data_IF_263575991943
#
_entry.id   IF_263575991943
#
_cell.length_a   1.000
_cell.length_b   1.000
_cell.length_c   1.000
_cell.angle_alpha   90.00
_cell.angle_beta   90.00
_cell.angle_gamma   90.00
#
_symmetry.space_group_name_H-M   'P 1'
#
loop_
_entity.id
_entity.type
_entity.pdbx_description
1 polymer ?
#
# COMPACT_ATOMS: atom_id res chain seq x y z
N UNK A 1 9.20 41.45 52.79
CA UNK A 1 9.39 42.41 51.73
C UNK A 1 9.70 41.35 50.46
N UNK A 2 9.61 41.80 49.01
CA UNK A 2 8.83 41.01 47.70
C UNK A 2 10.86 41.67 47.04
N UNK A 3 11.13 40.01 46.25
CA UNK A 3 12.52 40.74 45.67
C UNK A 3 11.91 39.98 44.26
N UNK A 4 11.88 40.74 42.96
CA UNK A 4 11.18 40.39 41.69
C UNK A 4 12.32 39.82 41.04
N UNK A 5 12.15 38.75 40.14
CA UNK A 5 13.06 38.38 39.12
C UNK A 5 13.68 39.35 37.92
N UNK A 6 14.19 39.30 37.48
CA UNK A 6 14.94 40.20 36.83
C UNK A 6 14.04 39.68 35.24
N UNK A 7 13.57 40.75 34.44
CA UNK A 7 13.44 40.28 32.75
C UNK A 7 14.25 40.22 31.97
N UNK A 8 14.68 39.47 31.32
CA UNK A 8 15.22 39.26 30.11
C UNK A 8 14.77 39.55 28.58
N UNK A 9 15.14 40.68 27.70
CA UNK A 9 14.78 41.25 26.71
C UNK A 9 16.09 40.91 25.75
N UNK A 10 15.54 41.19 24.18
CA UNK A 10 16.35 40.79 23.33
C UNK A 10 16.43 39.33 22.38
N UNK A 11 16.44 38.98 21.82
CA UNK A 11 16.00 39.79 20.49
C UNK A 11 16.40 39.11 18.92
N UNK A 12 16.12 39.55 18.00
CA UNK A 12 15.34 38.87 16.80
C UNK A 12 16.94 39.46 15.82
N UNK A 13 17.46 38.25 15.06
CA UNK A 13 18.25 38.13 14.18
C UNK A 13 18.23 37.39 13.62
N UNK A 14 17.45 37.52 12.22
CA UNK A 14 16.83 36.42 11.25
C UNK A 14 17.74 36.49 9.98
N UNK A 15 19.06 35.85 10.29
CA UNK A 15 19.45 35.48 9.09
C UNK A 15 18.47 34.91 8.00
N UNK A 16 18.21 35.70 6.98
CA UNK A 16 17.64 34.99 5.46
C UNK A 16 19.66 34.79 5.25
N UNK A 17 19.34 33.36 4.53
CA UNK A 17 20.16 32.64 3.82
C UNK A 17 19.71 32.39 2.33
N UNK A 18 20.32 33.10 1.13
CA UNK A 18 19.96 33.18 -0.01
C UNK A 18 20.15 31.88 -0.51
N UNK A 19 19.51 30.82 -0.78
CA UNK A 19 20.18 29.96 -1.89
C UNK A 19 20.21 30.41 -3.56
N UNK A 20 21.28 30.36 -4.13
CA UNK A 20 21.29 30.65 -5.44
C UNK A 20 21.41 28.98 -6.05
N UNK A 21 20.40 29.15 -7.75
CA UNK A 21 20.14 28.25 -8.45
C UNK A 21 20.92 27.62 -8.92
N UNK A 22 21.71 26.44 -8.52
CA UNK A 22 22.54 25.87 -9.54
C UNK A 22 21.82 24.89 -10.78
N UNK A 23 21.91 25.65 -11.89
CA UNK A 23 21.61 25.27 -12.82
C UNK A 23 22.11 23.92 -13.46
N UNK A 24 21.90 22.59 -14.13
CA UNK A 24 22.58 21.64 -14.07
C UNK A 24 21.88 21.18 -15.58
N UNK A 25 22.94 21.02 -16.41
CA UNK A 25 23.28 20.85 -18.02
C UNK A 25 22.93 19.31 -18.44
N UNK A 26 21.94 19.36 -19.06
CA UNK A 26 21.46 18.15 -19.44
C UNK A 26 21.95 17.61 -21.22
N UNK A 27 23.13 16.81 -20.67
CA UNK A 27 23.36 15.93 -21.57
C UNK A 27 22.85 15.10 -22.38
N UNK A 28 22.31 15.10 -23.98
CA UNK A 28 21.37 14.85 -24.47
C UNK A 28 22.48 13.94 -24.98
N UNK A 29 22.33 12.65 -24.89
CA UNK A 29 22.92 11.50 -25.72
C UNK A 29 21.78 10.58 -26.56
N UNK A 30 22.43 10.66 -28.30
CA UNK A 30 21.33 9.77 -28.98
C UNK A 30 21.13 8.07 -28.46
N UNK A 31 19.70 8.30 -28.81
CA UNK A 31 19.59 6.50 -29.07
C UNK A 31 19.64 5.86 -30.43
N UNK A 32 20.01 4.59 -30.63
CA UNK A 32 20.22 4.46 -32.02
C UNK A 32 18.92 3.76 -32.72
N UNK A 33 18.43 4.28 -33.47
CA UNK A 33 17.19 3.65 -34.20
C UNK A 33 17.34 2.17 -34.42
N UNK A 34 16.54 0.99 -33.87
CA UNK A 34 16.54 -0.09 -34.30
C UNK A 34 15.41 -0.92 -35.21
N UNK A 35 15.36 -1.55 -36.43
CA UNK A 35 14.75 -2.03 -36.97
C UNK A 35 13.32 -2.68 -36.55
N UNK A 36 12.39 -1.90 -36.86
CA UNK A 36 11.12 -2.71 -36.22
C UNK A 36 10.12 -3.83 -37.88
N UNK A 37 10.47 -5.03 -37.82
CA UNK A 37 9.87 -5.50 -39.61
C UNK A 37 8.42 -5.85 -39.11
N UNK A 38 7.75 -5.40 -40.42
CA UNK A 38 6.27 -5.14 -40.77
C UNK A 38 5.29 -6.22 -40.69
N UNK A 39 4.00 -6.47 -40.34
CA UNK A 39 3.40 -7.24 -40.16
C UNK A 39 2.62 -8.01 -41.20
N UNK A 40 2.77 -9.20 -41.59
CA UNK A 40 1.70 -10.31 -42.52
C UNK A 40 0.41 -10.14 -42.12
N UNK A 41 -0.39 -9.65 -43.68
CA UNK A 41 -1.47 -9.96 -43.76
C UNK A 41 -2.02 -11.13 -43.68
N UNK A 42 -2.89 -11.85 -42.72
CA UNK A 42 -3.70 -13.06 -42.84
C UNK A 42 -5.00 -12.61 -43.92
N UNK A 43 -5.49 -13.58 -44.82
CA UNK A 43 -6.40 -12.94 -45.56
C UNK A 43 -7.84 -14.13 -44.78
N UNK A 44 -8.85 -13.45 -44.79
CA UNK A 44 -10.18 -14.00 -44.70
C UNK A 44 -10.68 -15.17 -45.92
N UNK A 45 -11.16 -16.31 -45.65
CA UNK A 45 -11.50 -16.74 -46.78
C UNK A 45 -13.11 -17.07 -46.38
N UNK A 46 -13.67 -16.84 -47.36
CA UNK A 46 -15.54 -16.42 -47.18
C UNK A 46 -15.75 -18.09 -48.12
N UNK A 47 -16.67 -19.02 -47.63
CA UNK A 47 -17.24 -19.93 -48.41
C UNK A 47 -19.02 -19.43 -48.15
N UNK A 48 -19.98 -19.71 -48.98
CA UNK A 48 -21.54 -19.36 -48.68
C UNK A 48 -22.14 -20.28 -49.69
N UNK A 49 -23.05 -20.83 -49.42
CA UNK A 49 -24.51 -20.96 -50.28
C UNK A 49 -25.67 -21.62 -48.92
N UNK A 50 -26.79 -21.13 -49.00
CA UNK A 50 -28.01 -21.47 -49.94
C UNK A 50 -28.56 -22.73 -49.59
N UNK A 51 -29.53 -23.78 -49.54
CA UNK A 51 -30.76 -22.94 -49.68
C UNK A 51 -32.51 -23.08 -48.81
N UNK A 52 -33.06 -21.94 -48.54
CA UNK A 52 -33.96 -21.34 -49.17
C UNK A 52 -35.24 -21.98 -49.11
N UNK A 53 -36.17 -21.42 -48.48
CA UNK A 53 -37.62 -21.73 -48.79
C UNK A 53 -38.46 -20.25 -47.73
N UNK A 54 -39.85 -19.84 -48.10
CA UNK A 54 -40.61 -18.72 -48.22
C UNK A 54 -41.63 -19.56 -48.01
N UNK A 55 -42.99 -19.01 -47.62
CA UNK A 55 -43.33 -18.20 -47.06
C UNK A 55 -43.70 -18.07 -45.83
N UNK A 56 -45.07 -17.28 -45.11
CA UNK A 56 -46.02 -16.41 -45.24
C UNK A 56 -46.28 -15.60 -44.08
N UNK A 57 -46.95 -14.50 -44.27
CA UNK A 57 -46.78 -13.39 -43.26
C UNK A 57 -48.01 -13.24 -42.11
N UNK A 58 -47.55 -12.62 -40.69
CA UNK A 58 -49.10 -12.01 -40.13
C UNK A 58 -48.00 -11.58 -38.88
N UNK A 59 -48.69 -9.69 -38.51
CA UNK A 59 -48.46 -9.07 -37.30
C UNK A 59 -46.79 -9.15 -36.79
N UNK A 60 -45.92 -8.09 -37.10
CA UNK A 60 -45.21 -7.40 -36.31
C UNK A 60 -45.79 -6.10 -35.17
N UNK A 61 -45.80 -6.70 -34.00
CA UNK A 61 -45.85 -4.92 -33.23
C UNK A 61 -44.47 -4.83 -32.86
N UNK A 62 -44.09 -3.52 -32.84
CA UNK A 62 -42.52 -2.96 -32.60
C UNK A 62 -42.10 -3.51 -31.20
N UNK A 63 -41.31 -4.23 -30.66
CA UNK A 63 -41.11 -4.26 -29.51
C UNK A 63 -39.23 -3.65 -29.53
N UNK A 64 -39.08 -3.07 -29.27
CA UNK A 64 -37.47 -2.42 -29.56
C UNK A 64 -37.20 -3.17 -27.93
N UNK A 65 -36.80 -4.37 -28.40
CA UNK A 65 -35.86 -5.02 -27.45
C UNK A 65 -34.30 -4.37 -27.73
N UNK A 66 -34.02 -3.81 -26.79
CA UNK A 66 -32.34 -2.86 -26.22
C UNK A 66 -31.37 -4.13 -25.51
N UNK A 67 -31.00 -4.67 -26.95
CA UNK A 67 -29.79 -5.29 -26.37
C UNK A 67 -28.65 -4.78 -25.80
N UNK A 68 -29.10 -4.51 -24.56
CA UNK A 68 -27.82 -4.72 -23.81
C UNK A 68 -26.70 -5.58 -24.12
N UNK A 69 -25.22 -5.07 -24.42
CA UNK A 69 -24.23 -5.96 -25.21
C UNK A 69 -24.22 -6.54 -23.50
N UNK A 70 -24.33 -8.24 -23.57
CA UNK A 70 -23.71 -8.59 -22.13
C UNK A 70 -22.07 -7.88 -22.03
N UNK A 71 -22.00 -7.55 -20.90
CA UNK A 71 -20.64 -7.24 -20.53
C UNK A 71 -19.47 -8.43 -20.66
N UNK A 72 -18.48 -8.33 -21.49
CA UNK A 72 -17.52 -8.98 -21.66
C UNK A 72 -16.61 -8.87 -20.62
N UNK A 73 -16.44 -9.69 -20.12
CA UNK A 73 -15.23 -9.47 -18.54
C UNK A 73 -13.81 -8.77 -19.09
N UNK A 74 -14.29 -7.49 -19.12
CA UNK A 74 -13.07 -6.45 -19.18
C UNK A 74 -12.50 -5.96 -17.46
N UNK A 75 -11.70 -7.06 -17.36
CA UNK A 75 -10.40 -7.19 -16.03
C UNK A 75 -11.53 -6.54 -14.74
N UNK A 76 -12.34 -7.64 -14.65
CA UNK A 76 -13.64 -7.58 -12.62
C UNK A 76 -12.11 -7.57 -12.00
N UNK A 77 -10.94 -8.11 -12.46
CA UNK A 77 -9.60 -7.71 -11.04
C UNK A 77 -9.91 -6.86 -9.94
N UNK A 78 -10.06 -7.33 -8.97
CA UNK A 78 -9.86 -6.58 -8.18
C UNK A 78 -8.26 -6.46 -7.19
N UNK A 79 -7.55 -5.31 -7.08
CA UNK A 79 -6.48 -5.25 -6.65
C UNK A 79 -6.07 -4.85 -4.93
N UNK A 80 -5.33 -5.73 -4.26
CA UNK A 80 -5.32 -4.64 -2.80
C UNK A 80 -3.86 -4.23 -2.66
N UNK A 81 -3.83 -3.28 -2.05
CA UNK A 81 -2.68 -1.50 -1.95
C UNK A 81 -2.56 -2.06 -0.59
N UNK A 82 -0.91 -1.76 -0.35
CA UNK A 82 -0.99 -1.64 1.35
C UNK A 82 -0.41 0.26 0.85
N UNK A 83 -1.19 0.45 2.00
CA UNK A 83 -1.69 2.23 2.38
C UNK A 83 -0.72 3.04 2.99
N UNK A 84 0.04 3.72 1.49
CA UNK A 84 1.02 4.59 2.00
C UNK A 84 0.43 5.91 2.54
N UNK A 85 -1.18 6.20 2.55
CA UNK A 85 -1.42 7.44 2.79
C UNK A 85 -3.12 7.25 3.30
N UNK A 86 -2.66 7.91 4.80
CA UNK A 86 -3.72 7.47 5.66
C UNK A 86 -4.84 8.26 5.52
N UNK A 87 -5.07 9.41 4.36
CA UNK A 87 -6.00 9.80 4.26
C UNK A 87 -7.15 8.95 3.29
N UNK A 88 -6.63 8.08 2.36
CA UNK A 88 -7.54 7.16 1.72
C UNK A 88 -8.65 6.73 2.25
N UNK A 89 -10.19 6.58 1.72
CA UNK A 89 -11.38 6.26 1.99
C UNK A 89 -11.81 5.43 0.77
N UNK A 90 -13.27 4.91 1.28
CA UNK A 90 -14.08 4.29 0.27
C UNK A 90 -14.57 5.37 -0.53
N UNK A 91 -14.75 5.28 -1.63
CA UNK A 91 -15.03 5.80 -2.76
C UNK A 91 -13.66 7.03 -3.25
N UNK A 92 -12.87 7.18 -2.11
CA UNK A 92 -11.52 7.89 -3.53
C UNK A 92 -10.76 7.29 -4.44
N UNK A 93 -10.76 7.60 -5.54
CA UNK A 93 -10.31 7.61 -6.94
C UNK A 93 -8.83 7.61 -6.35
N UNK A 94 -7.87 7.18 -7.60
CA UNK A 94 -6.64 6.30 -7.20
C UNK A 94 -5.78 6.19 -8.66
N UNK A 95 -4.47 7.09 -8.28
CA UNK A 95 -3.40 7.09 -9.61
C UNK A 95 -2.51 5.45 -9.00
N UNK A 96 -2.64 4.56 -9.40
CA UNK A 96 -1.95 3.23 -8.89
C UNK A 96 0.18 3.64 -9.97
N UNK A 97 0.00 4.02 -10.72
CA UNK A 97 1.45 4.18 -11.26
C UNK A 97 1.98 5.26 -10.87
N UNK A 98 1.51 6.42 -9.32
CA UNK A 98 2.29 6.83 -8.86
C UNK A 98 1.60 7.01 -6.92
N UNK A 99 1.22 5.79 -6.65
CA UNK A 99 0.35 5.36 -5.72
C UNK A 99 -0.63 6.31 -5.02
N UNK A 100 -0.92 7.69 -5.59
CA UNK A 100 -1.38 8.76 -5.09
C UNK A 100 -3.46 8.66 -5.04
N UNK A 101 -3.56 9.27 -4.31
CA UNK A 101 -5.42 9.51 -4.03
C UNK A 101 -5.21 10.70 -4.75
N UNK A 102 -6.50 11.20 -5.64
CA UNK A 102 -6.53 12.26 -6.62
C UNK A 102 -7.89 12.83 -5.80
N UNK A 103 -8.54 12.57 -5.24
CA UNK A 103 -9.70 13.23 -4.18
C UNK A 103 -10.83 11.67 -4.08
N UNK A 104 -11.83 12.51 -3.74
CA UNK A 104 -13.31 11.53 -3.39
C UNK A 104 -14.09 11.52 -4.96
N UNK A 105 -14.57 10.91 -4.89
CA UNK A 105 -15.54 11.26 -5.83
C UNK A 105 -17.04 11.53 -5.48
N UNK A 106 -17.63 12.34 -6.33
CA UNK A 106 -18.35 13.61 -6.38
C UNK A 106 -20.10 12.39 -5.78
N UNK A 107 -19.85 11.71 -5.05
CA UNK A 107 -21.07 11.27 -4.50
C UNK A 107 -20.36 10.24 -3.29
N UNK A 108 -21.98 10.23 -2.25
CA UNK A 108 -21.88 9.98 -1.04
C UNK A 108 -22.18 8.45 -0.54
N UNK A 109 -21.20 7.75 -0.28
CA UNK A 109 -20.99 6.71 -0.32
C UNK A 109 -21.40 5.83 0.89
N UNK A 110 -22.90 6.09 1.50
CA UNK A 110 -23.57 5.82 2.74
C UNK A 110 -23.82 4.34 2.90
N UNK A 111 -23.56 3.66 2.06
CA UNK A 111 -24.34 2.10 2.49
C UNK A 111 -22.79 1.45 1.77
N UNK A 112 -21.79 0.77 2.96
CA UNK A 112 -20.95 0.17 3.44
C UNK A 112 -21.54 -1.00 3.87
N UNK A 113 -20.61 -2.41 4.04
CA UNK A 113 -20.71 -3.45 4.65
C UNK A 113 -19.45 -3.10 5.65
N UNK A 114 -19.64 -4.03 6.43
CA UNK A 114 -18.75 -4.32 7.57
C UNK A 114 -18.55 -5.43 8.18
N UNK A 115 -17.70 -6.07 7.74
CA UNK A 115 -17.06 -7.28 8.19
C UNK A 115 -15.84 -6.98 8.86
N UNK A 116 -15.50 -7.71 10.64
CA UNK A 116 -14.66 -7.93 11.84
C UNK A 116 -14.06 -8.91 11.71
N UNK A 117 -12.85 -9.33 11.24
CA UNK A 117 -12.02 -10.28 11.04
C UNK A 117 -10.48 -10.32 12.08
N UNK A 118 -10.83 -10.72 12.82
CA UNK A 118 -9.58 -10.45 13.87
C UNK A 118 -8.35 -11.18 13.78
N UNK A 119 -7.38 -10.89 12.44
CA UNK A 119 -6.28 -11.57 12.50
C UNK A 119 -4.70 -11.11 12.58
N UNK A 120 -4.02 -12.02 12.90
CA UNK A 120 -2.44 -11.36 13.25
C UNK A 120 -1.79 -12.33 12.85
N UNK A 121 -0.32 -11.57 12.18
CA UNK A 121 0.57 -12.45 11.26
C UNK A 121 1.99 -11.22 12.18
N UNK A 122 3.16 -12.46 12.64
CA UNK A 122 4.24 -11.93 13.41
C UNK A 122 5.49 -12.79 13.00
N UNK A 123 6.65 -12.21 12.50
CA UNK A 123 7.56 -12.75 12.07
C UNK A 123 8.83 -12.11 12.49
N UNK A 124 9.82 -12.77 12.14
CA UNK A 124 11.15 -12.44 12.89
C UNK A 124 12.02 -12.91 11.62
N UNK A 125 12.62 -11.75 11.13
CA UNK A 125 13.59 -12.12 10.09
C UNK A 125 15.18 -11.55 10.40
N UNK A 126 16.25 -12.52 9.80
CA UNK A 126 17.56 -12.10 10.35
C UNK A 126 17.99 -11.60 9.42
N UNK A 127 19.01 -10.51 9.25
CA UNK A 127 19.35 -9.34 8.30
C UNK A 127 20.68 -10.01 7.27
N UNK A 128 20.89 -11.41 7.85
CA UNK A 128 22.10 -12.28 6.79
C UNK A 128 20.91 -13.39 7.08
N UNK A 129 20.19 -13.53 6.22
CA UNK A 129 19.32 -14.68 5.18
C UNK A 129 19.91 -14.88 4.21
N UNK A 130 20.40 -16.54 3.79
CA UNK A 130 20.82 -16.82 2.25
C UNK A 130 19.59 -16.67 1.20
N UNK A 131 18.05 -16.23 1.86
CA UNK A 131 16.95 -15.67 1.50
C UNK A 131 17.29 -13.91 1.20
N UNK A 132 17.82 -13.95 -0.19
CA UNK A 132 17.80 -12.70 -0.35
C UNK A 132 16.47 -12.15 -1.15
N UNK A 133 15.28 -12.29 -0.15
CA UNK A 133 14.43 -11.89 -0.71
C UNK A 133 13.54 -10.64 -0.06
N UNK A 134 13.95 -9.57 -0.74
CA UNK A 134 13.62 -8.19 -0.52
C UNK A 134 12.23 -8.10 0.61
N UNK A 135 12.84 -7.30 2.20
CA UNK A 135 12.24 -7.46 3.02
C UNK A 135 10.91 -6.50 2.80
N UNK A 136 10.45 -6.13 1.79
CA UNK A 136 9.00 -5.43 1.47
C UNK A 136 8.04 -6.05 0.90
N UNK A 137 8.90 -7.23 0.53
CA UNK A 137 7.96 -8.45 -0.81
C UNK A 137 8.04 -9.03 0.72
N UNK A 138 8.60 -9.82 1.45
CA UNK A 138 8.70 -10.29 2.83
C UNK A 138 7.38 -10.22 3.92
N UNK A 139 7.18 -8.83 4.17
CA UNK A 139 6.10 -8.22 5.04
C UNK A 139 5.02 -8.22 4.01
N UNK A 140 4.94 -8.03 2.75
CA UNK A 140 3.67 -7.77 1.94
C UNK A 140 3.22 -7.04 0.90
N UNK A 141 4.26 -5.84 0.66
CA UNK A 141 4.18 -4.75 -0.50
C UNK A 141 4.07 -5.31 -1.84
N UNK A 142 3.00 -4.63 -2.35
CA UNK A 142 2.94 -5.37 -3.97
C UNK A 142 3.92 -5.01 -4.74
N UNK A 143 4.37 -5.30 -5.92
CA UNK A 143 5.25 -5.31 -6.87
C UNK A 143 5.61 -3.83 -7.57
N UNK A 144 4.68 -3.38 -7.26
CA UNK A 144 3.98 -1.81 -8.25
C UNK A 144 4.47 -0.17 -7.13
N UNK A 145 4.07 -1.24 -5.96
CA UNK A 145 4.31 0.06 -5.22
C UNK A 145 5.79 -0.13 -4.43
N UNK A 146 6.61 -1.61 -4.52
CA UNK A 146 8.29 -1.40 -4.33
C UNK A 146 8.66 -0.38 -5.34
N UNK A 147 8.06 -0.88 -6.55
CA UNK A 147 8.74 0.41 -7.68
C UNK A 147 8.30 1.39 -7.71
N UNK A 148 7.02 2.28 -7.15
CA UNK A 148 7.20 3.85 -7.13
C UNK A 148 7.64 3.99 -6.37
N UNK A 149 8.14 3.40 -4.94
CA UNK A 149 8.95 3.87 -3.68
C UNK A 149 10.21 4.11 -4.29
N UNK A 150 10.50 2.97 -4.63
CA UNK A 150 11.97 3.08 -5.48
C UNK A 150 12.51 4.03 -6.42
N UNK A 151 11.34 4.19 -7.26
CA UNK A 151 11.43 5.34 -8.01
C UNK A 151 11.14 6.94 -7.32
N UNK A 152 10.99 6.61 -6.20
CA UNK A 152 10.58 7.86 -5.37
C UNK A 152 9.34 8.90 -5.88
N UNK A 153 8.36 8.41 -6.67
CA UNK A 153 6.93 8.87 -7.11
C UNK A 153 6.13 9.45 -6.01
N UNK A 154 6.66 8.86 -4.84
CA UNK A 154 5.76 9.10 -3.70
C UNK A 154 6.38 9.24 -2.32
N UNK A 155 6.66 10.28 -1.55
CA UNK A 155 6.76 10.19 -0.46
C UNK A 155 6.70 9.13 0.95
N UNK A 156 7.91 7.54 0.97
CA UNK A 156 8.00 7.49 2.01
C UNK A 156 7.19 7.45 3.38
N UNK A 157 6.35 7.20 3.73
CA UNK A 157 5.66 7.35 4.90
C UNK A 157 5.47 5.58 5.41
N UNK A 158 4.96 5.62 7.27
CA UNK A 158 4.51 4.74 7.84
C UNK A 158 5.84 3.51 7.79
N UNK A 159 5.27 2.49 6.84
CA UNK A 159 6.36 0.99 6.64
C UNK A 159 7.44 1.68 5.70
N UNK A 160 6.86 2.00 4.54
CA UNK A 160 7.70 2.34 3.40
C UNK A 160 9.22 3.21 3.83
N UNK A 161 9.13 3.90 4.78
CA UNK A 161 10.29 4.50 5.87
C UNK A 161 11.52 3.18 5.54
N UNK A 162 11.39 2.13 5.74
CA UNK A 162 12.59 1.35 6.12
C UNK A 162 13.50 1.61 4.68
N UNK A 163 12.70 1.51 3.37
CA UNK A 163 13.54 1.99 2.18
C UNK A 163 14.82 2.96 2.87
N UNK A 164 14.71 4.05 3.46
CA UNK A 164 15.56 5.39 3.97
C UNK A 164 16.45 4.65 5.39
N UNK A 165 16.08 3.42 5.74
CA UNK A 165 17.00 2.37 6.70
C UNK A 165 18.50 2.76 6.77
N UNK A 166 19.42 3.67 6.81
CA UNK A 166 20.76 3.88 6.73
C UNK A 166 21.70 3.15 7.33
N UNK A 167 21.69 1.94 8.40
CA UNK A 167 22.09 1.32 8.75
C UNK A 167 22.34 -0.10 8.35
N UNK A 168 24.52 -0.55 8.31
CA UNK A 168 23.94 -1.94 7.92
C UNK A 168 23.78 -3.07 8.29
N UNK A 169 22.40 -3.51 7.50
CA UNK A 169 21.88 -5.11 7.78
C UNK A 169 22.63 -5.89 7.93
N UNK A 170 22.76 -6.74 8.73
CA UNK A 170 23.76 -8.27 9.07
C UNK A 170 23.36 -8.93 9.57
N UNK A 171 24.24 -9.86 10.12
CA UNK A 171 23.78 -11.20 10.81
C UNK A 171 23.41 -11.10 12.17
N UNK A 172 23.62 -9.50 12.67
CA UNK A 172 23.30 -9.06 13.80
C UNK A 172 21.90 -8.10 13.72
N UNK A 173 21.70 -8.33 12.32
CA UNK A 173 20.08 -7.38 12.75
C UNK A 173 19.09 -8.83 12.36
N UNK A 174 17.86 -7.73 13.50
CA UNK A 174 16.78 -8.77 13.52
C UNK A 174 15.54 -7.94 12.60
N UNK A 175 14.37 -7.77 11.52
CA UNK A 175 13.36 -7.56 11.37
C UNK A 175 12.50 -8.01 12.20
N UNK A 176 11.54 -7.54 13.65
CA UNK A 176 10.20 -7.75 13.96
C UNK A 176 9.21 -7.02 13.20
N UNK A 177 8.37 -7.67 12.58
CA UNK A 177 7.52 -7.37 11.84
C UNK A 177 5.98 -7.97 12.62
N UNK A 178 5.00 -7.23 12.95
CA UNK A 178 3.58 -7.18 13.44
C UNK A 178 2.21 -6.68 12.79
N UNK A 179 1.96 -7.01 12.28
CA UNK A 179 0.40 -7.01 11.82
C UNK A 179 -1.14 -7.76 12.72
N UNK A 180 -1.75 -6.86 12.92
CA UNK A 180 -3.32 -6.77 13.71
C UNK A 180 -4.20 -5.94 12.56
N UNK A 181 -5.13 -7.14 11.82
CA UNK A 181 -5.93 -6.97 11.33
C UNK A 181 -6.99 -6.74 12.14
N UNK A 182 -8.01 -5.92 11.94
CA UNK A 182 -9.33 -5.65 12.96
C UNK A 182 -10.39 -6.04 12.33
N UNK A 183 -10.60 -5.32 10.85
CA UNK A 183 -12.32 -5.02 9.98
C UNK A 183 -11.49 -4.17 9.01
N UNK A 184 -12.13 -5.01 7.71
CA UNK A 184 -12.51 -3.89 6.48
C UNK A 184 -13.76 -3.61 6.21
N UNK A 185 -14.25 -2.42 5.21
CA UNK A 185 -15.26 -1.91 4.92
C UNK A 185 -15.29 -1.66 3.69
N UNK A 186 -16.15 -2.37 3.41
CA UNK A 186 -16.49 -1.78 1.51
C UNK A 186 -18.01 -1.97 1.01
N UNK A 187 -17.71 -1.35 -0.17
CA UNK A 187 -18.86 -0.87 -0.75
C UNK A 187 -19.81 -1.95 -1.67
N UNK A 188 -20.92 -1.77 -0.72
CA UNK A 188 -21.71 -2.93 -1.50
C UNK A 188 -22.52 -2.39 -2.58
N UNK A 189 -22.88 -1.05 -2.98
CA UNK A 189 -23.75 -0.75 -4.19
C UNK A 189 -22.93 -1.38 -5.65
N UNK A 190 -23.97 -1.90 -6.25
CA UNK A 190 -23.31 -1.88 -8.02
C UNK A 190 -22.76 -1.11 -8.74
N UNK A 191 -22.16 -0.93 -9.46
CA UNK A 191 -21.16 -0.25 -10.26
C UNK A 191 -22.22 0.77 -10.74
N UNK A 192 -23.27 0.32 -11.78
CA UNK A 192 -24.05 1.09 -12.35
C UNK A 192 -24.82 2.15 -11.49
N UNK A 193 -25.55 1.89 -10.03
CA UNK A 193 -26.37 2.83 -9.35
C UNK A 193 -24.87 4.00 -8.31
N UNK A 194 -23.72 4.02 -8.81
CA UNK A 194 -22.73 4.47 -8.60
C UNK A 194 -22.62 5.61 -9.82
N UNK A 195 -22.22 5.33 -10.76
CA UNK A 195 -21.93 5.86 -11.93
C UNK A 195 -23.28 6.37 -12.53
N UNK A 196 -24.66 6.29 -12.06
CA UNK A 196 -25.76 7.19 -12.19
C UNK A 196 -25.85 8.22 -11.20
N UNK A 197 -25.19 7.96 -10.04
CA UNK A 197 -25.21 8.63 -8.99
C UNK A 197 -24.33 10.12 -9.35
N UNK A 198 -23.05 10.05 -9.97
CA UNK A 198 -22.15 10.51 -9.77
C UNK A 198 -22.60 11.58 -11.32
N UNK A 199 -22.25 12.59 -11.03
CA UNK A 199 -22.85 13.70 -12.23
C UNK A 199 -21.25 13.54 -13.53
N UNK A 200 -20.00 13.27 -13.39
CA UNK A 200 -18.92 13.72 -14.34
C UNK A 200 -19.32 12.40 -15.53
N UNK A 201 -19.24 13.18 -16.45
CA UNK A 201 -19.06 12.53 -17.67
C UNK A 201 -17.76 11.83 -18.08
N UNK A 202 -16.79 11.82 -17.11
CA UNK A 202 -15.48 11.61 -17.45
C UNK A 202 -14.58 11.52 -15.79
N UNK A 203 -13.83 10.63 -15.55
CA UNK A 203 -13.04 10.47 -14.33
C UNK A 203 -11.91 11.70 -14.69
N UNK A 204 -11.23 11.76 -13.12
CA UNK A 204 -10.00 13.02 -13.40
C UNK A 204 -9.04 12.32 -14.15
N UNK A 205 -7.91 13.08 -14.69
CA UNK A 205 -6.92 12.72 -15.33
C UNK A 205 -6.13 11.88 -14.19
N UNK A 206 -5.55 10.99 -14.86
CA UNK A 206 -4.64 9.70 -13.95
C UNK A 206 -5.24 8.86 -13.46
N UNK A 207 -6.92 9.32 -13.06
CA UNK A 207 -8.08 7.83 -12.34
C UNK A 207 -7.41 6.85 -13.04
N UNK A 208 -6.75 5.39 -12.69
CA UNK A 208 -6.59 4.51 -12.98
C UNK A 208 -7.60 3.38 -12.12
N UNK A 209 -8.21 3.59 -10.92
CA UNK A 209 -9.18 3.15 -9.75
C UNK A 209 -9.63 3.81 -9.13
N UNK A 210 -10.57 3.33 -8.24
CA UNK A 210 -11.41 4.11 -7.24
C UNK A 210 -10.72 2.71 -6.13
N UNK A 211 -10.89 2.91 -4.96
CA UNK A 211 -10.69 2.70 -3.69
C UNK A 211 -12.54 1.91 -2.94
N UNK A 212 -12.60 0.64 -3.14
CA UNK A 212 -13.57 0.23 -3.39
C UNK A 212 -13.81 -0.43 -1.45
N UNK A 213 -12.46 -0.68 -1.26
CA UNK A 213 -12.81 -1.32 -0.12
C UNK A 213 -11.48 -1.01 1.07
N UNK A 214 -11.48 -0.64 2.22
CA UNK A 214 -10.41 -0.44 3.29
C UNK A 214 -9.79 -1.18 4.48
N UNK A 215 -8.97 -1.80 4.83
CA UNK A 215 -8.70 -2.69 5.65
C UNK A 215 -7.98 -1.92 7.11
N UNK A 216 -8.37 -1.96 8.04
CA UNK A 216 -8.13 -1.12 9.20
C UNK A 216 -7.53 -2.12 10.20
N UNK A 217 -7.07 -1.94 10.79
CA UNK A 217 -5.39 -2.15 11.73
C UNK A 217 -4.23 -1.81 11.76
N UNK A 218 -3.64 -2.69 12.61
CA UNK A 218 -1.79 -2.00 12.91
C UNK A 218 -0.87 -3.04 12.25
N UNK A 219 -0.06 -2.10 11.80
CA UNK A 219 0.99 -2.77 11.20
C UNK A 219 2.20 -2.16 11.48
N UNK A 220 3.57 -2.71 11.50
CA UNK A 220 4.74 -2.17 11.78
C UNK A 220 5.88 -3.35 11.67
N UNK A 221 6.89 -3.00 11.37
CA UNK A 221 8.20 -3.25 10.88
C UNK A 221 9.14 -2.57 12.27
N UNK A 222 10.25 -3.50 13.48
CA UNK A 222 10.72 -2.84 13.83
C UNK A 222 12.26 -3.93 13.80
N UNK A 223 13.34 -2.75 13.30
CA UNK A 223 14.82 -3.06 12.71
C UNK A 223 15.61 -2.81 14.32
N UNK A 224 15.98 -4.28 14.98
CA UNK A 224 16.81 -4.57 16.31
C UNK A 224 18.54 -4.85 15.50
N UNK A 225 19.39 -4.07 15.93
CA UNK A 225 20.35 -4.28 15.67
C UNK A 225 21.25 -4.67 17.22
N UNK A 226 21.70 -6.17 17.11
CA UNK A 226 22.23 -6.67 17.97
C UNK A 226 23.61 -6.44 18.60
N UNK A 227 23.95 -6.66 19.43
CA UNK A 227 25.68 -6.74 20.29
C UNK A 227 25.82 -8.17 19.19
N UNK A 228 27.30 -8.19 18.69
CA UNK A 228 28.34 -9.04 17.78
C UNK A 228 28.83 -10.16 19.10
N UNK A 229 27.37 -10.59 19.68
CA UNK A 229 27.96 -11.94 20.73
C UNK A 229 27.22 -12.88 20.31
N UNK A 230 27.27 -13.92 19.75
CA UNK A 230 26.67 -15.41 19.62
C UNK A 230 25.72 -15.85 20.15
N UNK A 231 26.11 -15.94 21.96
CA UNK A 231 25.92 -16.42 22.84
C UNK A 231 24.47 -15.50 23.41
N UNK A 232 24.67 -14.27 23.51
CA UNK A 232 23.52 -13.27 23.33
C UNK A 232 22.55 -13.20 22.49
N UNK A 233 22.69 -13.26 21.14
CA UNK A 233 21.63 -13.25 20.22
C UNK A 233 20.65 -14.84 20.36
N UNK A 234 21.73 -15.44 20.34
CA UNK A 234 20.70 -16.53 20.92
C UNK A 234 19.86 -16.99 21.73
N UNK A 235 20.61 -15.97 23.11
CA UNK A 235 19.12 -15.59 24.20
C UNK A 235 18.04 -14.79 23.70
N UNK A 236 18.54 -13.36 22.99
CA UNK A 236 17.83 -12.71 22.68
C UNK A 236 16.66 -13.22 21.80
N UNK A 237 17.13 -13.87 20.51
CA UNK A 237 16.41 -14.34 19.89
C UNK A 237 15.00 -15.24 20.62
N UNK A 238 15.20 -16.32 21.46
CA UNK A 238 14.73 -16.88 22.65
C UNK A 238 13.28 -16.14 23.00
N UNK A 239 13.85 -14.75 23.32
CA UNK A 239 12.99 -13.62 24.30
C UNK A 239 12.05 -12.79 23.12
N UNK A 240 12.60 -12.69 21.62
CA UNK A 240 11.78 -12.19 20.74
C UNK A 240 10.69 -13.10 20.38
N UNK A 241 10.86 -14.39 20.45
CA UNK A 241 9.79 -15.36 19.91
C UNK A 241 8.99 -15.65 21.11
N UNK A 242 9.11 -15.44 21.94
CA UNK A 242 8.34 -15.14 23.15
C UNK A 242 7.47 -14.21 22.92
N UNK A 243 8.03 -12.51 23.04
CA UNK A 243 7.65 -11.33 22.09
C UNK A 243 6.24 -12.17 21.11
N UNK A 244 6.71 -12.18 20.42
CA UNK A 244 6.21 -12.86 19.09
C UNK A 244 4.37 -13.74 19.21
N UNK A 245 5.27 -14.19 20.26
CA UNK A 245 4.28 -15.84 20.86
C UNK A 245 3.10 -14.78 21.86
N UNK A 246 3.30 -13.82 22.44
CA UNK A 246 3.06 -12.77 23.12
C UNK A 246 1.98 -11.97 22.56
N UNK A 247 2.05 -11.16 21.24
CA UNK A 247 1.89 -10.71 20.84
C UNK A 247 0.45 -11.07 19.39
N UNK A 248 0.84 -12.27 19.10
CA UNK A 248 -0.39 -13.23 18.43
C UNK A 248 -1.23 -13.54 19.03
N UNK A 249 -1.21 -14.39 20.62
CA UNK A 249 -2.15 -14.81 21.68
C UNK A 249 -3.11 -13.79 21.72
N UNK A 250 -4.37 -14.00 22.37
CA UNK A 250 -4.97 -12.81 23.48
C UNK A 250 -4.05 -12.78 24.83
N UNK A 251 -3.23 -13.22 24.58
CA UNK A 251 -2.11 -12.77 26.14
C UNK A 251 -2.06 -11.45 26.53
N UNK A 252 -2.85 -10.79 28.10
CA UNK A 252 -3.15 -9.66 28.57
C UNK A 252 -1.74 -9.14 29.40
N UNK A 253 -0.89 -9.75 29.54
CA UNK A 253 -0.03 -9.94 30.40
C UNK A 253 1.35 -10.18 29.44
N UNK A 254 2.29 -9.93 29.64
CA UNK A 254 3.80 -10.42 29.61
C UNK A 254 4.47 -10.11 30.46
N UNK A 255 5.15 -10.84 31.37
CA UNK A 255 5.88 -10.51 32.52
C UNK A 255 7.70 -11.78 31.80
N UNK A 256 8.11 -10.40 31.52
CA UNK A 256 9.83 -10.40 31.54
C UNK A 256 10.54 -10.95 32.94
N UNK A 257 11.41 -11.98 32.80
CA UNK A 257 12.06 -11.63 33.96
C UNK A 257 13.23 -10.49 34.05
N UNK A 258 13.69 -10.59 35.11
CA UNK A 258 15.02 -9.48 34.89
C UNK A 258 16.36 -9.97 34.33
N UNK A 259 16.32 -11.16 33.88
CA UNK A 259 17.61 -11.59 32.82
C UNK A 259 16.68 -10.96 31.58
N UNK A 260 15.82 -11.28 30.95
CA UNK A 260 15.36 -10.99 30.05
C UNK A 260 14.89 -9.69 29.53
N UNK A 261 14.53 -8.93 30.55
CA UNK A 261 14.59 -7.23 30.51
C UNK A 261 15.69 -6.72 30.27
N UNK A 262 17.37 -7.47 30.74
CA UNK A 262 18.90 -7.36 30.91
C UNK A 262 19.17 -7.47 29.70
N UNK A 263 19.02 -8.80 28.95
CA UNK A 263 19.03 -8.64 27.48
C UNK A 263 18.30 -8.12 26.29
N UNK A 264 16.75 -7.28 26.98
CA UNK A 264 16.62 -6.46 25.88
C UNK A 264 16.95 -5.23 25.81
N UNK A 265 17.40 -4.84 27.05
CA UNK A 265 18.20 -3.77 27.21
C UNK A 265 19.61 -3.40 26.70
N UNK A 266 20.45 -4.47 26.24
CA UNK A 266 21.47 -4.90 25.45
C UNK A 266 21.57 -4.36 23.86
N UNK A 267 20.26 -4.30 23.41
CA UNK A 267 19.71 -3.98 21.90
C UNK A 267 20.46 -2.79 21.62
N UNK A 268 21.28 -2.63 20.79
CA UNK A 268 22.11 -1.09 20.42
C UNK A 268 21.10 -0.21 19.68
N UNK A 269 20.03 -0.56 18.61
CA UNK A 269 19.66 0.25 18.07
C UNK A 269 18.32 -0.16 18.13
N UNK A 270 16.94 0.75 18.19
CA UNK A 270 15.57 0.21 18.08
C UNK A 270 14.91 1.27 16.76
N UNK A 271 14.71 1.22 15.28
CA UNK A 271 14.01 2.05 14.98
C UNK A 271 12.88 1.10 14.68
N UNK A 272 11.30 1.76 14.96
CA UNK A 272 10.34 1.37 14.22
C UNK A 272 9.66 1.99 13.20
N UNK A 273 9.38 1.57 11.66
CA UNK A 273 8.15 1.75 10.79
C UNK A 273 6.95 1.10 10.63
N UNK A 274 5.66 1.99 11.16
CA UNK A 274 4.49 1.54 11.08
C UNK A 274 3.27 2.70 10.64
N UNK A 275 2.39 2.09 10.72
CA UNK A 275 1.04 2.95 9.93
C UNK A 275 0.46 3.81 11.37
N UNK A 276 0.83 3.73 12.64
CA UNK A 276 0.73 4.48 14.04
C UNK A 276 1.77 5.23 14.08
N UNK A 277 1.67 6.87 14.46
CA UNK A 277 2.90 7.68 14.62
C UNK A 277 3.82 7.48 15.88
N UNK A 278 3.06 7.23 16.89
CA UNK A 278 3.50 7.00 18.37
C UNK A 278 4.27 5.91 18.23
N UNK A 279 4.30 4.35 17.35
CA UNK A 279 4.74 3.24 17.77
C UNK A 279 6.44 4.00 17.10
N UNK A 280 6.44 4.79 15.77
CA UNK A 280 7.66 5.20 15.96
C UNK A 280 8.57 5.92 16.34
N UNK A 281 8.10 6.71 17.71
CA UNK A 281 8.77 7.51 18.53
C UNK A 281 9.08 6.72 19.61
N UNK A 282 9.09 5.75 19.95
CA UNK A 282 9.07 4.31 20.54
C UNK A 282 10.84 3.42 20.44
N UNK A 283 11.28 3.83 21.11
CA UNK A 283 12.95 3.52 21.06
C UNK A 283 13.66 2.35 21.89
N UNK A 284 12.52 1.84 23.01
CA UNK A 284 12.59 0.67 23.56
C UNK A 284 11.69 -0.61 22.75
N UNK A 285 12.29 -1.58 22.80
CA UNK A 285 11.31 -2.52 21.79
C UNK A 285 10.40 -3.39 22.96
N UNK A 286 10.50 -3.43 24.12
CA UNK A 286 9.38 -4.11 24.86
C UNK A 286 8.59 -3.09 25.05
N UNK A 287 9.10 -1.87 24.73
CA UNK A 287 7.61 -0.85 25.03
C UNK A 287 6.61 -0.32 23.77
N UNK A 288 7.47 -0.82 22.88
CA UNK A 288 7.00 -1.00 21.08
C UNK A 288 5.89 -2.34 21.55
N UNK A 289 6.16 -3.45 22.17
CA UNK A 289 5.21 -4.31 22.53
C UNK A 289 4.20 -4.36 23.12
N UNK A 290 4.63 -3.45 24.33
CA UNK A 290 3.39 -3.14 25.37
C UNK A 290 2.18 -2.11 24.46
N UNK A 291 2.90 -1.15 23.92
CA UNK A 291 1.93 -0.03 23.44
C UNK A 291 0.98 -0.70 22.15
N UNK A 292 1.48 -2.18 21.03
CA UNK A 292 1.12 -2.39 20.11
C UNK A 292 -0.05 -3.00 20.54
N UNK A 293 -0.51 -3.94 22.18
CA UNK A 293 -1.36 -4.26 22.70
C UNK A 293 -2.24 -3.43 23.25
N UNK A 294 -1.94 -2.39 23.10
CA UNK A 294 -2.85 -1.06 23.78
C UNK A 294 -3.71 -0.12 22.88
N UNK A 295 -2.96 -0.56 21.72
CA UNK A 295 -3.10 -0.22 20.67
C UNK A 295 -4.50 -0.84 19.93
N UNK A 296 -4.36 -2.03 20.40
CA UNK A 296 -5.59 -2.55 19.21
C UNK A 296 -6.93 -2.57 19.58
N UNK A 297 -7.13 -1.57 21.25
CA UNK A 297 -8.38 -0.91 21.27
C UNK A 297 -8.85 0.21 19.99
N UNK A 298 -7.96 0.47 19.30
CA UNK A 298 -8.60 2.00 18.65
C UNK A 298 -7.40 1.22 17.13
N UNK A 299 -7.37 0.20 16.77
CA UNK A 299 -7.07 -0.54 15.61
C UNK A 299 -7.93 0.16 14.54
N UNK A 300 -8.96 0.15 14.98
CA UNK A 300 -9.80 0.32 13.66
C UNK A 300 -9.93 2.10 12.79
N UNK A 301 -9.06 2.84 13.67
CA UNK A 301 -8.91 3.94 12.85
C UNK A 301 -7.86 4.16 11.93
N UNK A 302 -6.49 3.41 12.07
CA UNK A 302 -5.47 3.01 11.15
C UNK A 302 -5.29 2.20 10.32
N UNK A 303 -5.34 2.70 8.93
CA UNK A 303 -5.10 1.77 7.98
C UNK A 303 -3.97 0.80 7.50
N UNK A 304 -4.17 -0.10 6.68
CA UNK A 304 -3.48 -1.06 6.26
C UNK A 304 -3.15 -1.08 4.83
N UNK A 305 -4.70 -1.39 4.05
CA UNK A 305 -4.54 -1.76 2.71
C UNK A 305 -6.10 -0.95 2.29
N UNK A 306 -5.73 -0.88 1.26
CA UNK A 306 -6.74 -0.81 0.05
C UNK A 306 -7.17 -1.76 -0.92
N UNK A 307 -8.66 -2.08 -1.37
CA UNK A 307 -9.13 -2.70 -1.97
C UNK A 307 -9.67 -1.94 -3.27
N UNK A 308 -8.97 -2.05 -4.09
CA UNK A 308 -9.14 -0.56 -5.85
C UNK A 308 -9.86 -1.49 -6.74
N UNK A 309 -10.81 -0.99 -7.30
CA UNK A 309 -10.82 -1.57 -8.55
C UNK A 309 -10.24 -0.51 -9.83
N UNK A 310 -10.20 -1.39 -11.06
CA UNK A 310 -10.17 -0.28 -11.92
C UNK A 310 -10.92 0.75 -12.30
N UNK A 311 -10.98 1.94 -13.19
CA UNK A 311 -12.02 2.97 -12.84
C UNK A 311 -12.64 2.55 -14.49
N UNK A 312 -12.62 1.68 -15.14
CA UNK A 312 -13.57 0.74 -15.87
C UNK A 312 -14.76 0.45 -15.09
N UNK A 313 -14.62 0.07 -14.27
CA UNK A 313 -15.76 -0.65 -13.46
C UNK A 313 -16.56 0.50 -12.74
N UNK A 314 -16.90 1.59 -13.20
CA UNK A 314 -17.64 2.58 -12.81
C UNK A 314 -17.81 3.32 -14.31
N UNK A 315 -16.51 3.59 -15.44
CA UNK A 315 -16.75 4.50 -16.56
C UNK A 315 -16.54 3.26 -17.83
N UNK A 316 -17.50 2.11 -18.19
CA UNK A 316 -17.26 1.10 -18.66
C UNK A 316 -16.56 1.83 -20.09
N UNK A 317 -17.38 2.69 -21.01
CA UNK A 317 -17.24 3.01 -22.10
C UNK A 317 -16.29 4.54 -22.16
N UNK A 318 -15.82 4.53 -21.21
CA UNK A 318 -14.35 5.94 -21.43
C UNK A 318 -12.87 5.26 -21.56
N UNK A 319 -12.56 5.14 -22.42
CA UNK A 319 -11.14 4.74 -23.25
C UNK A 319 -10.41 6.37 -23.06
N UNK A 320 -10.24 6.95 -22.60
CA UNK A 320 -8.91 8.24 -22.13
C UNK A 320 -7.57 7.45 -21.20
N UNK A 321 -6.92 8.18 -21.92
CA UNK A 321 -5.53 8.32 -21.10
C UNK A 321 -5.60 7.81 -19.81
N UNK A 322 -4.79 6.86 -18.96
CA UNK A 322 -4.67 6.55 -17.50
C UNK A 322 -5.93 5.43 -17.32
N UNK A 323 -6.57 5.30 -18.42
CA UNK A 323 -7.64 4.22 -17.54
C UNK A 323 -7.39 2.60 -17.55
N UNK A 324 -6.38 2.56 -17.75
CA UNK A 324 -5.65 1.15 -17.94
C UNK A 324 -4.58 1.00 -17.31
N UNK A 325 -4.37 0.44 -16.37
CA UNK A 325 -3.06 0.01 -15.13
C UNK A 325 -2.40 -1.42 -15.61
N UNK A 326 -1.10 -1.37 -16.13
CA UNK A 326 -0.13 -2.81 -16.22
C UNK A 326 0.14 -2.96 -15.12
N UNK A 327 -0.52 -4.71 -14.85
CA UNK A 327 0.58 -4.49 -13.70
C UNK A 327 1.95 -5.40 -14.04
N UNK A 328 3.39 -5.33 -12.84
CA UNK A 328 4.32 -5.04 -13.29
C UNK A 328 4.25 -6.82 -13.88
N UNK A 329 4.98 -7.27 -14.61
CA UNK A 329 5.53 -8.96 -15.01
C UNK A 329 6.43 -9.31 -13.99
N UNK A 330 6.00 -10.45 -12.99
CA UNK A 330 7.03 -11.31 -12.49
C UNK A 330 8.02 -11.47 -12.33
N UNK A 331 8.31 -11.36 -13.63
CA UNK A 331 10.34 -11.91 -13.80
C UNK A 331 10.91 -10.72 -13.37
N UNK A 332 10.48 -9.62 -13.58
CA UNK A 332 11.31 -8.34 -13.27
C UNK A 332 11.35 -7.89 -11.47
N UNK A 333 10.06 -8.87 -10.70
CA UNK A 333 9.63 -8.01 -9.01
C UNK A 333 10.85 -8.52 -8.41
N UNK A 334 11.52 -9.40 -8.46
CA UNK A 334 12.56 -9.65 -7.68
C UNK A 334 14.18 -8.83 -8.04
N UNK A 335 14.06 -8.13 -9.47
CA UNK A 335 15.01 -6.69 -9.40
C UNK A 335 14.87 -5.51 -8.72
N UNK A 336 13.34 -4.88 -7.76
CA UNK A 336 13.11 -4.05 -7.88
C UNK A 336 14.00 -3.67 -5.75
N UNK A 337 15.42 -3.52 -6.16
CA UNK A 337 16.13 -2.63 -5.56
C UNK A 337 17.48 -2.35 -5.47
#
# INVERSE_FOLDING_TARGET
>A
MLSSPPSFDGGNDLHIIQIEEIQSPYLLIPIPEADLPTPTSLLYLSNSTSVASHPNPSHNPCILSKNMPTLHETSSLVTNRTAIDSSGRIGSLYDAYKDTIIGPLNVNMTEKQHEEFKSRKCMIINGNSDQKENILKTIGLENELRLSLSLNLRDKTGLAEILDYSNPINEYTRFFYYSYLDREETIIHNPVNIANKDKSAKPPIGTTHIITGVQTGIEIIVVLQLVADTQRIVEIDNVLQRLRTFLVNDDKILKLTQQEENLLANIIHTKAFSNIHVLRDVNIFYDICRCLKQSQNKSAKYIISYRLRPIKWLYPFYTGPGVEFISLPEHLSNNIE
#
